data_IF_675899151471
#
_entry.id   IF_675899151471
#
_cell.length_a   1.000
_cell.length_b   1.000
_cell.length_c   1.000
_cell.angle_alpha   90.00
_cell.angle_beta   90.00
_cell.angle_gamma   90.00
#
_symmetry.space_group_name_H-M   'P 1'
#
loop_
_entity.id
_entity.type
_entity.pdbx_description
1 polymer ?
#
# COMPACT_ATOMS: atom_id res chain seq x y z
N UNK A 1 -14.52 9.69 -88.02
CA UNK A 1 -14.25 10.28 -86.68
C UNK A 1 -14.22 9.39 -85.78
N UNK A 2 -14.27 8.39 -84.41
CA UNK A 2 -14.61 8.26 -83.81
C UNK A 2 -13.65 9.23 -82.49
N UNK A 3 -14.54 9.21 -81.52
CA UNK A 3 -13.86 10.02 -80.20
C UNK A 3 -14.22 9.06 -79.12
N UNK A 4 -12.86 8.19 -78.74
CA UNK A 4 -12.95 8.06 -77.28
C UNK A 4 -12.98 8.11 -75.98
N UNK A 5 -13.92 8.38 -75.25
CA UNK A 5 -13.94 8.92 -74.10
C UNK A 5 -13.30 8.09 -72.99
N UNK A 6 -12.36 8.31 -72.14
CA UNK A 6 -11.37 7.50 -71.39
C UNK A 6 -11.89 7.79 -70.37
N UNK A 7 -13.31 6.74 -69.72
CA UNK A 7 -13.68 7.43 -67.93
C UNK A 7 -12.80 7.19 -67.02
N UNK A 8 -12.45 8.65 -66.27
CA UNK A 8 -11.16 7.99 -65.32
C UNK A 8 -12.44 8.01 -63.73
N UNK A 9 -11.91 6.73 -63.30
CA UNK A 9 -12.56 6.33 -62.13
C UNK A 9 -11.91 7.04 -60.69
N UNK A 10 -12.42 8.18 -59.68
CA UNK A 10 -11.88 8.79 -58.86
C UNK A 10 -11.36 7.73 -57.80
N UNK A 11 -10.42 7.90 -57.60
CA UNK A 11 -9.76 6.87 -56.11
C UNK A 11 -10.35 7.51 -54.60
N UNK A 12 -10.40 5.98 -54.11
CA UNK A 12 -11.34 6.81 -52.87
C UNK A 12 -10.07 7.32 -52.16
N UNK A 13 -10.61 8.50 -51.41
CA UNK A 13 -9.98 9.32 -50.60
C UNK A 13 -9.92 8.72 -49.16
N UNK A 14 -8.75 8.62 -48.50
CA UNK A 14 -8.87 7.81 -47.12
C UNK A 14 -9.39 9.03 -46.40
N UNK A 15 -10.64 8.74 -45.47
CA UNK A 15 -11.17 9.13 -44.37
C UNK A 15 -10.25 9.52 -43.53
N UNK A 16 -9.97 10.53 -43.02
CA UNK A 16 -9.21 10.93 -41.25
C UNK A 16 -10.05 9.99 -40.68
N UNK A 17 -9.32 8.92 -40.18
CA UNK A 17 -9.64 7.96 -38.86
C UNK A 17 -9.52 9.33 -37.49
N UNK A 18 -10.09 9.38 -37.21
CA UNK A 18 -10.41 9.92 -35.47
C UNK A 18 -10.13 9.00 -34.32
N UNK A 19 -8.62 8.85 -33.89
CA UNK A 19 -8.53 7.93 -33.16
C UNK A 19 -8.54 8.70 -31.92
N UNK A 20 -9.27 7.85 -31.09
CA UNK A 20 -9.79 8.42 -29.86
C UNK A 20 -8.33 8.84 -28.52
N UNK A 21 -8.35 9.89 -28.44
CA UNK A 21 -6.95 9.96 -27.64
C UNK A 21 -7.48 9.65 -26.71
N UNK A 22 -6.09 9.00 -26.07
CA UNK A 22 -6.21 8.20 -24.63
C UNK A 22 -6.14 9.16 -23.70
N UNK A 23 -7.41 9.28 -23.11
CA UNK A 23 -7.30 10.38 -21.76
C UNK A 23 -6.65 10.17 -20.97
N UNK A 24 -5.47 10.65 -20.54
CA UNK A 24 -4.71 10.47 -19.86
C UNK A 24 -5.28 10.53 -17.95
N UNK A 25 -5.67 9.44 -17.71
CA UNK A 25 -6.34 8.64 -16.19
C UNK A 25 -5.10 9.43 -15.28
N UNK A 26 -5.32 10.61 -14.44
CA UNK A 26 -4.65 10.76 -13.48
C UNK A 26 -3.48 10.13 -13.09
N UNK A 27 -1.88 9.85 -13.31
CA UNK A 27 -1.42 8.80 -12.07
C UNK A 27 -1.69 9.14 -10.83
N UNK A 28 -1.81 8.26 -9.92
CA UNK A 28 -2.19 8.68 -8.47
C UNK A 28 -0.31 9.43 -8.03
N UNK A 29 -0.37 10.77 -7.41
CA UNK A 29 0.26 11.02 -7.40
C UNK A 29 1.03 10.66 -6.12
N UNK A 30 2.09 9.32 -6.19
CA UNK A 30 2.59 8.61 -5.17
C UNK A 30 3.06 10.38 -4.30
N UNK A 31 2.50 10.77 -3.68
CA UNK A 31 3.10 11.65 -2.40
C UNK A 31 4.05 10.96 -1.87
N UNK A 32 4.93 11.70 -2.28
CA UNK A 32 6.43 11.10 -1.18
C UNK A 32 6.01 11.32 0.22
N UNK A 33 5.98 10.57 0.82
CA UNK A 33 6.15 10.49 2.43
C UNK A 33 7.68 10.27 2.94
N UNK A 34 7.89 11.34 2.98
CA UNK A 34 9.36 11.56 3.52
C UNK A 34 9.59 10.75 4.57
N UNK A 35 9.88 9.60 4.78
CA UNK A 35 10.41 8.79 5.97
C UNK A 35 11.71 8.73 6.32
N UNK A 36 11.33 10.11 6.92
CA UNK A 36 12.67 10.25 7.63
C UNK A 36 12.74 9.47 8.96
N UNK A 37 13.34 8.04 9.04
CA UNK A 37 13.54 7.45 9.82
C UNK A 37 13.95 8.19 10.95
N UNK A 38 13.28 8.50 11.89
CA UNK A 38 13.79 9.30 12.83
C UNK A 38 14.55 7.89 13.93
N UNK A 39 15.98 8.73 14.23
CA UNK A 39 16.98 8.21 15.02
C UNK A 39 16.17 8.35 16.15
N UNK A 40 15.74 7.06 17.22
CA UNK A 40 15.02 7.07 18.33
C UNK A 40 15.45 8.01 19.29
N UNK A 41 15.00 9.23 19.52
CA UNK A 41 14.85 10.15 20.57
C UNK A 41 14.31 9.55 21.52
N UNK A 42 15.39 9.32 22.45
CA UNK A 42 14.73 8.82 24.14
C UNK A 42 13.44 9.39 24.46
N UNK A 43 12.11 8.45 24.62
CA UNK A 43 10.82 9.19 24.66
C UNK A 43 10.21 9.79 24.32
N UNK A 44 10.11 9.73 22.32
CA UNK A 44 9.24 10.33 21.46
C UNK A 44 8.75 8.90 20.79
N UNK A 45 7.52 8.40 21.08
CA UNK A 45 6.71 7.51 20.67
C UNK A 45 6.07 8.28 19.22
N UNK A 46 6.24 8.43 17.76
CA UNK A 46 5.46 8.73 16.79
C UNK A 46 4.50 8.69 16.78
N UNK A 47 3.74 7.80 17.47
CA UNK A 47 2.17 7.50 17.09
C UNK A 47 1.22 7.77 18.36
N UNK A 48 1.96 8.51 19.42
CA UNK A 48 0.87 9.24 20.03
C UNK A 48 0.51 10.50 19.94
N UNK A 49 -1.07 10.38 20.30
CA UNK A 49 -1.35 10.08 21.17
C UNK A 49 -2.70 8.90 20.62
N UNK A 50 -1.90 7.02 20.88
CA UNK A 50 -3.00 6.51 20.20
C UNK A 50 -3.70 5.42 21.18
N UNK A 51 -3.58 6.12 22.77
CA UNK A 51 -4.41 5.40 24.00
C UNK A 51 -5.92 4.60 24.07
N UNK A 52 -6.48 4.98 22.75
CA UNK A 52 -8.08 4.54 22.86
C UNK A 52 -8.32 4.21 21.43
N UNK A 53 -9.58 3.44 21.29
CA UNK A 53 -10.32 3.61 19.79
C UNK A 53 -10.19 4.65 19.12
N UNK A 54 -10.60 6.02 20.07
CA UNK A 54 -10.70 7.21 19.32
C UNK A 54 -9.60 7.85 18.79
N UNK A 55 -8.83 7.13 19.10
CA UNK A 55 -7.02 7.75 18.81
C UNK A 55 -6.42 7.00 17.83
N UNK A 56 -6.51 5.78 17.67
CA UNK A 56 -6.33 4.63 17.30
C UNK A 56 -5.34 5.03 16.04
N UNK A 57 -3.86 4.67 15.94
CA UNK A 57 -3.28 5.17 14.97
C UNK A 57 -3.33 4.13 13.49
N UNK A 58 -4.15 4.69 12.46
CA UNK A 58 -3.89 4.58 11.46
C UNK A 58 -2.80 3.99 10.63
N UNK A 59 -2.81 2.72 10.29
CA UNK A 59 -2.26 2.34 9.48
C UNK A 59 -2.26 1.40 8.24
N UNK A 60 -0.95 0.97 7.06
CA UNK A 60 -1.06 0.81 6.00
C UNK A 60 -0.40 -0.55 5.84
N UNK A 61 -0.82 -1.07 4.87
CA UNK A 61 -0.75 -2.91 4.91
C UNK A 61 0.54 -3.11 4.70
N UNK A 62 1.36 -4.02 5.37
CA UNK A 62 2.42 -4.29 4.52
C UNK A 62 3.87 -3.37 5.12
N UNK A 63 3.36 -2.58 5.84
CA UNK A 63 4.29 -1.59 6.36
C UNK A 63 4.71 -2.08 7.81
N UNK A 64 5.49 -1.56 8.27
CA UNK A 64 6.57 -1.29 9.45
C UNK A 64 6.46 -0.56 10.62
N UNK A 65 5.71 -0.59 11.34
CA UNK A 65 5.57 0.11 12.63
C UNK A 65 6.42 0.42 13.70
N UNK A 66 7.53 0.86 14.06
CA UNK A 66 8.03 1.02 15.44
C UNK A 66 8.18 1.67 16.57
N UNK A 67 7.18 1.08 17.74
CA UNK A 67 6.66 1.94 18.71
C UNK A 67 6.86 1.60 19.85
N UNK A 68 6.88 2.54 21.25
CA UNK A 68 7.20 1.81 22.35
C UNK A 68 5.70 1.79 23.53
N UNK A 69 5.73 0.78 24.30
CA UNK A 69 4.98 0.68 25.46
C UNK A 69 6.20 1.63 26.45
N UNK A 70 5.36 2.79 26.55
CA UNK A 70 5.78 4.01 28.09
C UNK A 70 5.02 4.51 28.33
N UNK A 71 4.53 4.47 29.26
CA UNK A 71 4.71 3.90 30.26
C UNK A 71 4.14 2.21 30.56
N UNK A 72 4.35 1.19 31.35
CA UNK A 72 3.63 0.27 31.66
C UNK A 72 2.31 -0.18 30.84
N UNK A 73 1.70 0.78 31.70
CA UNK A 73 0.07 1.20 31.30
C UNK A 73 -0.24 1.57 30.24
N UNK A 74 0.44 2.04 29.03
CA UNK A 74 0.26 2.57 27.94
C UNK A 74 -0.40 1.59 27.11
N UNK A 75 -1.36 1.75 25.98
CA UNK A 75 -1.98 1.22 25.40
C UNK A 75 -1.90 1.31 24.35
N UNK A 76 -1.46 0.88 23.36
CA UNK A 76 -0.87 0.97 22.07
C UNK A 76 -2.61 0.85 20.82
N UNK A 77 -3.37 1.96 20.69
CA UNK A 77 -3.91 1.29 19.61
C UNK A 77 -3.92 1.65 18.26
N UNK A 78 -4.27 0.80 17.23
CA UNK A 78 -4.22 1.28 16.03
C UNK A 78 -4.98 0.75 14.87
N UNK A 79 -5.49 1.43 14.29
CA UNK A 79 -6.59 0.94 13.36
C UNK A 79 -6.36 1.09 11.64
N UNK A 80 -7.29 0.14 10.85
CA UNK A 80 -6.73 -0.40 9.39
C UNK A 80 -8.44 -0.37 9.19
N UNK A 81 -8.49 -0.20 7.87
CA UNK A 81 -9.55 -0.13 6.49
C UNK A 81 -9.30 -1.73 6.09
N UNK A 82 -10.19 -2.43 5.44
CA UNK A 82 -9.47 -3.71 4.59
C UNK A 82 -11.01 -3.11 3.23
N UNK A 83 -10.45 -3.78 2.38
CA UNK A 83 -11.53 -3.41 1.15
C UNK A 83 -12.07 -4.94 0.54
N UNK A 84 -11.33 -5.93 0.72
CA UNK A 84 -11.85 -7.07 0.21
C UNK A 84 -11.38 -8.17 1.80
N UNK A 85 -12.53 -8.80 1.54
CA UNK A 85 -12.78 -9.74 2.98
C UNK A 85 -12.09 -11.03 2.49
N UNK A 86 -11.80 -11.03 1.37
CA UNK A 86 -11.10 -12.30 0.73
C UNK A 86 -9.75 -12.52 1.23
N UNK A 87 -9.15 -11.88 2.00
CA UNK A 87 -7.97 -12.07 2.01
C UNK A 87 -7.80 -11.91 4.10
N UNK A 88 -6.70 -12.47 4.18
CA UNK A 88 -6.93 -12.32 5.78
C UNK A 88 -6.22 -11.66 6.29
N UNK A 89 -6.42 -11.19 7.34
CA UNK A 89 -5.88 -10.28 8.20
C UNK A 89 -4.76 -10.83 9.06
N UNK A 90 -3.69 -10.79 8.64
CA UNK A 90 -2.36 -11.20 9.01
C UNK A 90 -1.67 -9.89 9.80
N UNK A 91 -1.28 -10.41 11.34
CA UNK A 91 -0.89 -9.32 12.45
C UNK A 91 0.55 -10.32 12.76
N UNK A 92 1.43 -9.43 12.48
CA UNK A 92 2.85 -9.81 13.23
C UNK A 92 3.29 -8.57 14.15
N UNK A 93 3.79 -8.80 15.49
CA UNK A 93 4.09 -8.63 16.27
C UNK A 93 5.89 -9.05 16.19
N UNK A 94 6.49 -8.35 16.71
CA UNK A 94 8.32 -8.79 16.68
C UNK A 94 8.68 -7.94 18.32
N UNK A 95 8.93 -8.08 19.44
CA UNK A 95 9.21 -8.13 20.66
C UNK A 95 10.52 -7.95 20.59
N UNK A 96 11.11 -6.82 21.20
CA UNK A 96 12.64 -6.80 21.77
C UNK A 96 13.25 -7.57 22.61
N UNK A 97 12.75 -7.34 23.69
CA UNK A 97 13.23 -8.17 24.52
C UNK A 97 12.20 -9.00 25.30
N UNK A 98 12.29 -10.34 24.52
CA UNK A 98 11.40 -11.71 24.98
C UNK A 98 11.35 -12.00 26.22
N UNK A 99 12.41 -12.33 26.54
CA UNK A 99 13.25 -13.12 27.40
C UNK A 99 12.63 -12.11 29.03
N UNK A 100 12.15 -10.79 29.15
CA UNK A 100 11.70 -9.60 30.40
C UNK A 100 10.63 -9.25 29.84
N UNK A 101 9.66 -8.77 28.48
CA UNK A 101 8.74 -8.60 28.36
C UNK A 101 7.78 -9.47 27.83
N UNK A 102 6.34 -9.38 28.07
CA UNK A 102 5.35 -9.98 27.63
C UNK A 102 4.30 -9.46 27.48
N UNK A 103 4.10 -8.84 25.64
CA UNK A 103 3.09 -7.78 25.34
C UNK A 103 1.88 -9.24 24.96
N UNK A 104 0.58 -7.96 24.74
CA UNK A 104 -0.47 -8.55 24.15
C UNK A 104 -0.82 -7.73 23.10
N UNK A 105 -1.44 -9.11 22.39
CA UNK A 105 -1.90 -7.79 21.42
C UNK A 105 -3.55 -8.84 21.10
N UNK A 106 -4.54 -7.93 20.72
CA UNK A 106 -6.12 -7.96 20.77
C UNK A 106 -6.69 -7.36 19.51
N UNK A 107 -7.02 -8.09 18.64
CA UNK A 107 -7.96 -7.77 17.98
C UNK A 107 -9.10 -7.58 17.40
N UNK A 108 -9.98 -6.26 17.27
CA UNK A 108 -11.34 -5.91 17.40
C UNK A 108 -11.82 -5.62 16.11
N UNK A 109 -12.96 -5.57 16.03
CA UNK A 109 -14.08 -5.47 14.37
C UNK A 109 -14.17 -4.39 14.70
N UNK A 110 -15.17 -3.64 14.18
CA UNK A 110 -15.71 -2.09 13.62
C UNK A 110 -16.40 -1.71 15.03
N UNK A 111 -17.47 -2.98 15.55
CA UNK A 111 -18.33 -2.77 16.95
C UNK A 111 -17.66 -2.31 18.10
N UNK A 112 -15.83 -2.87 18.01
CA UNK A 112 -15.05 -3.04 19.38
C UNK A 112 -15.06 -4.61 20.13
N UNK A 113 -15.96 -4.99 19.06
CA UNK A 113 -15.65 -6.58 19.59
C UNK A 113 -14.32 -7.10 19.67
N UNK A 114 -13.93 -7.81 20.42
CA UNK A 114 -12.77 -8.60 20.63
C UNK A 114 -12.52 -9.60 19.69
N UNK A 115 -12.31 -10.05 18.54
CA UNK A 115 -12.45 -10.92 18.00
C UNK A 115 -10.88 -12.07 17.69
N UNK A 116 -10.04 -11.58 18.30
CA UNK A 116 -8.80 -12.39 18.49
C UNK A 116 -7.95 -12.04 19.82
N UNK A 117 -7.31 -13.02 20.50
CA UNK A 117 -6.03 -12.56 21.49
C UNK A 117 -5.24 -13.45 21.41
N UNK A 118 -3.78 -13.08 21.49
CA UNK A 118 -2.89 -13.48 21.83
C UNK A 118 -1.41 -12.54 22.76
N UNK A 119 -0.97 -13.33 23.62
CA UNK A 119 0.45 -13.22 24.72
C UNK A 119 1.38 -14.22 23.68
N UNK A 120 2.47 -13.22 23.89
CA UNK A 120 3.86 -14.19 23.83
C UNK A 120 4.44 -14.62 25.17
N UNK A 121 5.22 -15.66 25.34
CA UNK A 121 5.48 -16.42 26.53
C UNK A 121 6.98 -15.82 26.70
N UNK A 122 7.53 -15.99 27.23
CA UNK A 122 8.92 -15.96 28.07
C UNK A 122 9.75 -16.37 26.87
N UNK A 123 10.56 -15.58 25.74
CA UNK A 123 11.49 -15.80 25.10
C UNK A 123 10.66 -16.36 23.47
N UNK A 124 9.50 -16.73 23.89
CA UNK A 124 9.11 -16.05 22.05
C UNK A 124 9.04 -14.98 21.49
N UNK A 125 9.71 -14.42 20.87
CA UNK A 125 10.09 -13.15 19.71
C UNK A 125 9.17 -12.33 19.02
N UNK A 126 8.00 -13.29 18.62
CA UNK A 126 6.70 -13.18 17.73
C UNK A 126 5.65 -13.14 18.22
N UNK A 127 4.68 -12.55 18.13
CA UNK A 127 3.11 -12.38 18.49
C UNK A 127 2.59 -12.42 16.73
N UNK A 128 1.98 -13.37 16.18
CA UNK A 128 1.00 -13.73 14.88
C UNK A 128 -0.47 -13.98 15.33
N UNK A 129 -1.10 -13.41 14.53
CA UNK A 129 -2.58 -13.75 14.69
C UNK A 129 -2.61 -13.44 13.16
N UNK A 130 -3.64 -14.88 12.55
CA UNK A 130 -4.65 -14.78 11.32
C UNK A 130 -5.71 -14.80 11.56
N UNK A 131 -6.59 -13.90 10.75
CA UNK A 131 -8.35 -13.66 10.86
C UNK A 131 -8.82 -13.75 9.97
N UNK A 132 -9.39 -14.69 9.22
CA UNK A 132 -10.07 -14.19 7.96
C UNK A 132 -11.62 -13.62 8.39
N UNK A 133 -11.49 -12.22 7.86
CA UNK A 133 -12.72 -11.29 7.69
C UNK A 133 -13.82 -11.79 7.17
N UNK A 134 -14.92 -11.86 7.43
CA UNK A 134 -16.51 -11.98 7.15
C UNK A 134 -16.71 -10.58 6.11
N UNK A 135 -16.66 -9.48 6.63
CA UNK A 135 -16.78 -8.12 6.40
C UNK A 135 -16.04 -7.28 5.87
N UNK A 136 -16.05 -6.58 4.56
CA UNK A 136 -15.27 -5.47 4.86
C UNK A 136 -15.76 -3.96 5.52
N UNK A 137 -14.19 -3.21 6.19
CA UNK A 137 -14.26 -2.27 6.84
C UNK A 137 -13.58 -1.88 7.86
N UNK A 138 -13.38 -1.45 9.22
CA UNK A 138 -12.52 -0.96 9.95
C UNK A 138 -12.21 -2.40 10.95
N UNK A 139 -10.74 -2.35 11.46
CA UNK A 139 -10.77 -2.98 12.58
C UNK A 139 -9.68 -2.22 13.29
N UNK A 140 -9.10 -2.99 14.16
CA UNK A 140 -8.40 -2.27 15.72
C UNK A 140 -7.79 -3.37 16.05
N UNK A 141 -6.36 -2.83 16.49
CA UNK A 141 -5.45 -3.36 16.98
C UNK A 141 -5.47 -2.80 18.64
N UNK A 142 -4.94 -3.94 19.77
CA UNK A 142 -4.69 -3.16 21.05
C UNK A 142 -3.32 -3.98 21.31
N UNK A 143 -1.76 -2.89 21.67
CA UNK A 143 -0.70 -3.71 21.88
C UNK A 143 -0.44 -3.10 23.50
N UNK A 144 -0.29 -4.21 23.65
CA UNK A 144 -0.27 -3.76 25.59
C UNK A 144 1.12 -4.64 26.43
N UNK A 145 1.33 -4.13 27.28
CA UNK A 145 2.00 -4.86 28.02
C UNK A 145 1.22 -5.83 28.96
N UNK A 146 1.01 -7.26 29.26
CA UNK A 146 0.74 -8.03 30.28
C UNK A 146 1.02 -7.96 31.51
N UNK A 147 2.28 -7.37 32.29
CA UNK A 147 2.46 -7.03 33.32
C UNK A 147 3.26 -5.87 33.56
N UNK A 148 2.38 -4.59 32.96
CA UNK A 148 3.13 -3.41 33.17
C UNK A 148 4.47 -3.42 32.92
N UNK A 149 5.39 -4.14 32.65
CA UNK A 149 6.74 -4.33 32.20
C UNK A 149 7.20 -2.94 30.59
N UNK A 150 8.11 -2.45 30.97
CA UNK A 150 8.40 -1.35 30.03
C UNK A 150 9.94 -1.11 29.73
N UNK A 151 10.42 -0.74 28.57
CA UNK A 151 11.35 0.16 28.18
C UNK A 151 11.70 0.73 26.77
N UNK A 152 11.41 2.37 27.56
CA UNK A 152 11.51 3.09 26.67
C UNK A 152 12.54 3.51 25.65
N UNK A 153 13.54 2.55 25.44
CA UNK A 153 14.67 2.43 25.25
C UNK A 153 14.31 1.39 23.65
N UNK A 154 13.48 0.74 23.78
CA UNK A 154 13.46 -0.64 23.17
C UNK A 154 11.59 -0.80 22.67
N UNK A 155 11.94 -0.52 20.78
CA UNK A 155 10.80 -0.45 20.30
C UNK A 155 10.45 -1.86 20.12
N UNK A 156 8.88 -2.31 19.95
CA UNK A 156 8.72 -3.61 19.16
C UNK A 156 8.27 -2.93 17.69
N UNK A 157 8.36 -4.45 16.56
CA UNK A 157 7.98 -4.03 15.61
C UNK A 157 6.49 -4.63 15.40
N UNK A 158 5.66 -3.76 14.74
CA UNK A 158 4.62 -4.16 13.91
C UNK A 158 4.56 -3.93 12.68
N UNK A 159 3.84 -5.20 12.24
CA UNK A 159 3.47 -5.15 10.79
C UNK A 159 1.86 -6.20 10.33
N UNK A 160 1.02 -5.10 9.63
CA UNK A 160 -0.06 -5.84 9.43
C UNK A 160 -0.49 -5.77 8.03
N UNK A 161 -0.87 -7.17 7.46
CA UNK A 161 -1.41 -7.51 6.23
C UNK A 161 -2.62 -7.65 5.71
N UNK A 162 -3.39 -7.15 5.08
CA UNK A 162 -4.76 -6.91 5.14
C UNK A 162 -4.75 -6.81 3.68
N UNK A 163 -4.03 -6.71 2.79
CA UNK A 163 -4.34 -6.71 1.10
C UNK A 163 -3.74 -7.56 0.65
N UNK A 164 -3.51 -7.48 -1.08
CA UNK A 164 -2.87 -8.39 -1.29
C UNK A 164 -1.82 -7.11 -1.94
N UNK A 165 -0.23 -7.56 -1.90
CA UNK A 165 1.10 -6.45 -2.49
C UNK A 165 0.05 -6.30 -3.67
N UNK A 166 0.92 -5.18 -3.95
CA UNK A 166 0.63 -4.59 -5.47
C UNK A 166 1.04 -5.07 -6.64
N UNK A 167 0.41 -5.92 -7.41
CA UNK A 167 0.79 -6.80 -8.96
C UNK A 167 1.65 -5.76 -9.53
N UNK A 168 2.89 -5.92 -9.99
CA UNK A 168 3.50 -5.03 -11.07
C UNK A 168 3.09 -4.21 -11.87
N UNK A 169 2.72 -3.74 -11.96
CA UNK A 169 2.09 -3.10 -13.76
C UNK A 169 2.80 -3.21 -14.49
N UNK A 170 2.54 -3.64 -15.32
CA UNK A 170 2.93 -3.96 -16.97
C UNK A 170 3.36 -2.97 -17.28
N UNK A 171 4.57 -2.65 -17.68
CA UNK A 171 5.48 -1.54 -18.42
C UNK A 171 4.58 -2.30 -20.28
N UNK A 172 4.58 -0.91 -20.18
CA UNK A 172 4.24 -0.65 -21.90
C UNK A 172 5.19 -0.51 -22.70
N UNK A 173 5.77 -2.05 -23.23
CA UNK A 173 6.82 -1.43 -23.95
C UNK A 173 6.51 -0.29 -25.43
N UNK A 174 7.15 0.86 -26.00
CA UNK A 174 6.82 1.83 -26.83
C UNK A 174 7.30 0.88 -27.80
N UNK A 175 6.49 0.43 -29.05
CA UNK A 175 6.71 -0.06 -30.61
C UNK A 175 8.15 0.92 -31.32
N UNK A 176 9.03 0.74 -31.73
CA UNK A 176 10.45 1.26 -32.04
C UNK A 176 9.63 2.37 -33.21
N UNK A 177 9.47 3.51 -33.29
CA UNK A 177 8.89 4.24 -34.37
C UNK A 177 9.69 3.86 -35.98
N UNK A 178 8.86 3.86 -36.63
CA UNK A 178 9.78 3.65 -38.08
C UNK A 178 10.36 5.19 -38.57
N UNK A 179 11.23 4.91 -39.02
CA UNK A 179 12.11 6.11 -39.88
C UNK A 179 11.42 6.29 -40.99
N UNK A 180 11.51 7.47 -41.13
CA UNK A 180 10.79 8.17 -42.31
C UNK A 180 11.98 7.73 -43.57
N UNK A 181 12.02 7.32 -44.92
CA UNK A 181 12.46 6.98 -46.08
C UNK A 181 12.66 8.66 -46.66
N UNK A 182 13.75 9.24 -46.71
CA UNK A 182 14.08 10.13 -47.19
C UNK A 182 13.29 10.49 -49.01
N UNK A 183 12.63 11.48 -49.11
CA UNK A 183 12.24 11.30 -50.15
C UNK A 183 13.05 11.92 -51.20
N UNK A 184 13.40 11.66 -52.73
CA UNK A 184 14.22 12.28 -53.68
C UNK A 184 14.03 13.24 -53.84
N UNK A 185 14.98 14.67 -54.13
CA UNK A 185 14.69 15.65 -54.74
C UNK A 185 14.49 15.24 -56.25
N UNK A 186 13.86 16.97 -56.34
CA UNK A 186 13.76 17.01 -57.87
C UNK A 186 14.29 17.68 -58.13
N UNK A 187 15.17 16.94 -59.78
CA UNK A 187 16.30 17.86 -60.34
C UNK A 187 15.63 18.84 -61.11
N UNK A 188 16.37 20.41 -61.42
CA UNK A 188 15.86 21.32 -62.09
C UNK A 188 16.75 20.83 -63.22
N UNK A 189 16.25 20.77 -64.98
CA UNK A 189 16.89 20.63 -65.67
C UNK A 189 16.68 21.75 -66.48
N UNK A 190 17.71 22.94 -66.86
CA UNK A 190 17.54 24.00 -67.66
C UNK A 190 18.12 23.69 -68.73
#
# INVERSE_FOLDING_TARGET
>A
YQITVKEIVPTPTPTPSITPTPTRTPTPTRTPTITIAPSPTHGYDLYEPNNSFSTAWPINSSEKYFAYINPGSDLDYFRFNIQNADYPITVRLTIPDPGKMLYGVDLYDADYNRIDTKANQAGENVISITHDPTQTGRYYLRIYSVQNLYDPSKAYELRVVFDRAPTPTPTSTSTPTQTPTPSPTPTVIG
#
